data_IF_616015227282
#
_entry.id   IF_616015227282
#
_cell.length_a   1.000
_cell.length_b   1.000
_cell.length_c   1.000
_cell.angle_alpha   90.00
_cell.angle_beta   90.00
_cell.angle_gamma   90.00
#
_symmetry.space_group_name_H-M   'P 1'
#
loop_
_entity.id
_entity.type
_entity.pdbx_description
1 polymer ?
#
# COMPACT_ATOMS: atom_id res chain seq x y z
N UNK A 1 29.22 53.40 -59.02
CA UNK A 1 29.22 52.27 -59.40
C UNK A 1 29.30 51.41 -58.24
N UNK A 2 28.28 50.62 -58.23
CA UNK A 2 27.73 49.81 -57.07
C UNK A 2 27.89 48.31 -58.08
N UNK A 3 28.73 47.84 -57.59
CA UNK A 3 28.52 45.98 -58.11
C UNK A 3 27.62 45.41 -57.09
N UNK A 4 26.16 45.15 -57.71
CA UNK A 4 25.27 44.40 -57.11
C UNK A 4 25.54 42.93 -57.09
N UNK A 5 26.56 42.73 -56.29
CA UNK A 5 26.23 41.58 -55.98
C UNK A 5 25.05 40.37 -55.99
N UNK A 6 25.01 39.36 -56.85
CA UNK A 6 23.62 39.07 -57.07
C UNK A 6 23.72 37.99 -56.15
N UNK A 7 23.05 37.87 -55.27
CA UNK A 7 23.14 36.45 -54.36
C UNK A 7 22.48 35.29 -55.20
N UNK A 8 23.44 34.81 -54.97
CA UNK A 8 23.69 33.26 -55.49
C UNK A 8 22.26 32.71 -55.26
N UNK A 9 21.10 31.95 -55.92
CA UNK A 9 19.88 31.41 -55.00
C UNK A 9 20.06 30.08 -54.04
N UNK A 10 20.21 30.31 -53.24
CA UNK A 10 20.07 29.39 -51.72
C UNK A 10 19.69 27.98 -52.62
N UNK A 11 20.41 27.46 -52.66
CA UNK A 11 20.25 25.93 -53.26
C UNK A 11 19.37 24.73 -52.29
N UNK A 12 18.13 24.95 -52.72
CA UNK A 12 17.28 24.36 -51.99
C UNK A 12 17.31 22.73 -51.74
N UNK A 13 17.69 22.74 -50.23
CA UNK A 13 18.26 21.69 -49.81
C UNK A 13 17.54 20.21 -50.16
N UNK A 14 17.69 19.29 -50.50
CA UNK A 14 17.30 18.03 -51.33
C UNK A 14 16.28 17.28 -50.60
N UNK A 15 14.95 16.88 -50.43
CA UNK A 15 14.23 16.50 -49.66
C UNK A 15 14.87 15.25 -48.97
N UNK A 16 14.28 15.47 -47.54
CA UNK A 16 14.77 14.34 -46.93
C UNK A 16 14.00 13.01 -47.32
N UNK A 17 14.49 11.63 -47.05
CA UNK A 17 13.99 10.53 -47.44
C UNK A 17 13.09 10.32 -46.00
N UNK A 18 12.14 9.40 -46.21
CA UNK A 18 11.32 8.59 -45.56
C UNK A 18 12.23 7.96 -44.53
N UNK A 19 11.92 7.58 -43.43
CA UNK A 19 12.89 6.59 -43.01
C UNK A 19 12.52 5.00 -43.70
N UNK A 20 11.71 5.05 -44.42
CA UNK A 20 11.55 3.78 -44.78
C UNK A 20 12.24 3.79 -46.02
N UNK A 21 12.79 4.06 -46.66
CA UNK A 21 13.81 4.74 -47.60
C UNK A 21 14.83 4.85 -47.18
N UNK A 22 15.33 5.29 -46.42
CA UNK A 22 16.84 4.97 -45.34
C UNK A 22 16.87 3.54 -45.05
N UNK A 23 15.92 3.18 -44.53
CA UNK A 23 16.18 1.17 -44.01
C UNK A 23 15.64 0.53 -45.30
N UNK A 24 15.64 0.87 -46.28
CA UNK A 24 15.33 0.17 -47.87
C UNK A 24 16.93 0.53 -48.18
N UNK A 25 17.22 1.76 -48.39
CA UNK A 25 18.86 1.84 -49.20
C UNK A 25 20.12 1.27 -48.04
N UNK A 26 19.83 1.08 -47.13
CA UNK A 26 20.93 0.71 -45.94
C UNK A 26 21.03 -1.05 -46.37
N UNK A 27 19.50 -1.72 -46.49
CA UNK A 27 19.79 -2.95 -46.66
C UNK A 27 20.06 -3.17 -47.81
N UNK A 28 19.93 -2.34 -48.84
CA UNK A 28 20.82 -2.62 -50.03
C UNK A 28 22.04 -2.57 -50.20
N UNK A 29 22.59 -1.13 -49.86
CA UNK A 29 24.08 -0.83 -49.60
C UNK A 29 24.84 -2.41 -48.82
N UNK A 30 23.77 -2.70 -47.55
CA UNK A 30 24.56 -4.32 -46.87
C UNK A 30 24.67 -5.32 -47.93
N UNK A 31 23.49 -5.06 -48.76
CA UNK A 31 23.87 -6.21 -49.80
C UNK A 31 24.88 -6.22 -50.77
N UNK A 32 24.88 -4.96 -50.93
CA UNK A 32 26.43 -4.36 -52.49
C UNK A 32 27.34 -4.80 -51.29
N UNK A 33 27.87 -4.75 -50.31
CA UNK A 33 29.08 -4.79 -49.87
C UNK A 33 29.40 -6.21 -49.37
N UNK A 34 28.16 -7.16 -48.93
CA UNK A 34 27.94 -8.65 -48.94
C UNK A 34 28.31 -9.69 -50.82
N UNK A 35 27.78 -8.85 -51.62
CA UNK A 35 28.28 -9.10 -53.16
C UNK A 35 29.12 -8.80 -54.05
N UNK A 36 29.88 -8.09 -52.91
CA UNK A 36 31.13 -7.07 -53.49
C UNK A 36 31.02 -6.45 -54.89
N UNK A 37 29.84 -5.95 -54.88
CA UNK A 37 29.13 -5.27 -56.21
C UNK A 37 30.05 -3.61 -55.52
N UNK A 38 29.97 -2.97 -56.84
CA UNK A 38 30.44 -1.82 -57.09
C UNK A 38 29.21 -0.55 -55.98
N UNK A 39 30.06 -0.14 -54.64
CA UNK A 39 28.83 1.14 -54.57
C UNK A 39 29.12 1.94 -54.75
N UNK A 40 28.27 3.27 -55.23
CA UNK A 40 28.73 4.68 -55.30
C UNK A 40 28.70 5.15 -54.34
N UNK A 41 30.05 5.85 -54.82
CA UNK A 41 30.65 6.57 -52.89
C UNK A 41 29.27 7.92 -52.79
N UNK A 42 28.73 8.55 -53.88
CA UNK A 42 28.05 9.40 -53.50
C UNK A 42 26.83 8.82 -52.66
N UNK A 43 26.25 8.26 -52.83
CA UNK A 43 25.22 7.24 -52.52
C UNK A 43 25.65 6.93 -50.86
N UNK A 44 26.84 6.44 -50.73
CA UNK A 44 27.07 6.10 -49.59
C UNK A 44 27.33 7.16 -48.60
N UNK A 45 28.16 8.12 -49.18
CA UNK A 45 27.94 9.36 -48.25
C UNK A 45 27.12 9.88 -48.20
N UNK A 46 26.27 10.24 -49.05
CA UNK A 46 24.78 10.44 -48.36
C UNK A 46 24.22 9.72 -47.36
N UNK A 47 23.76 8.56 -47.57
CA UNK A 47 23.68 7.51 -46.90
C UNK A 47 23.97 8.17 -45.11
N UNK A 48 25.35 7.98 -44.93
CA UNK A 48 26.08 8.51 -43.60
C UNK A 48 25.47 8.91 -43.14
N UNK A 49 25.94 10.44 -44.69
CA UNK A 49 24.90 11.81 -43.62
C UNK A 49 23.81 11.86 -43.24
N UNK A 50 22.89 11.11 -43.48
CA UNK A 50 21.32 10.81 -43.39
C UNK A 50 21.76 9.91 -42.19
N UNK A 51 22.11 8.78 -41.69
CA UNK A 51 22.03 8.79 -40.37
C UNK A 51 22.74 9.31 -39.70
N UNK A 52 23.68 9.90 -39.95
CA UNK A 52 24.62 10.50 -38.75
C UNK A 52 23.51 11.85 -38.21
N UNK A 53 22.74 12.35 -38.75
CA UNK A 53 21.55 13.82 -38.78
C UNK A 53 20.65 12.67 -38.37
N UNK A 54 19.68 11.52 -38.63
CA UNK A 54 19.15 10.74 -37.66
C UNK A 54 19.38 10.80 -36.11
N UNK A 55 20.84 10.05 -36.28
CA UNK A 55 21.40 10.24 -34.81
C UNK A 55 21.59 10.98 -33.97
N UNK A 56 21.16 12.47 -34.52
CA UNK A 56 21.72 13.75 -33.61
C UNK A 56 20.07 13.66 -32.95
N UNK A 57 19.22 13.49 -33.85
CA UNK A 57 17.70 13.47 -33.92
C UNK A 57 17.28 13.03 -32.42
N UNK A 58 17.88 11.22 -32.76
CA UNK A 58 17.26 10.98 -31.50
C UNK A 58 18.44 10.67 -30.36
N UNK A 59 19.36 11.60 -30.40
CA UNK A 59 20.35 11.88 -29.06
C UNK A 59 19.14 13.12 -28.22
N UNK A 60 18.12 13.52 -29.12
CA UNK A 60 17.99 14.83 -28.17
C UNK A 60 16.84 14.15 -27.69
N UNK A 61 15.82 13.19 -28.24
CA UNK A 61 14.77 12.79 -28.28
C UNK A 61 14.64 11.79 -26.82
N UNK A 62 15.93 10.63 -27.06
CA UNK A 62 16.04 9.22 -26.37
C UNK A 62 16.57 10.15 -25.34
N UNK A 63 17.38 10.51 -24.48
CA UNK A 63 17.52 11.33 -23.33
C UNK A 63 16.22 11.70 -22.47
N UNK A 64 15.79 12.47 -22.89
CA UNK A 64 14.56 13.00 -22.33
C UNK A 64 13.30 11.88 -22.21
N UNK A 65 13.09 10.88 -23.18
CA UNK A 65 12.31 9.56 -22.76
C UNK A 65 12.85 8.59 -21.75
N UNK A 66 14.25 8.44 -21.52
CA UNK A 66 14.82 8.12 -20.76
C UNK A 66 14.49 8.69 -19.22
N UNK A 67 14.75 9.85 -19.93
CA UNK A 67 15.03 11.38 -18.00
C UNK A 67 13.60 10.82 -17.45
N UNK A 68 12.38 11.18 -18.16
CA UNK A 68 11.01 11.44 -17.91
C UNK A 68 10.66 9.92 -17.04
N UNK A 69 10.54 8.58 -18.20
CA UNK A 69 10.97 7.00 -17.14
C UNK A 69 11.65 7.00 -15.80
N UNK A 70 12.47 7.46 -16.07
CA UNK A 70 13.81 7.67 -14.33
C UNK A 70 13.36 8.18 -13.43
N UNK A 71 12.17 9.69 -13.85
CA UNK A 71 11.70 10.10 -12.72
C UNK A 71 10.65 9.75 -12.42
N UNK A 72 9.55 9.58 -13.19
CA UNK A 72 8.15 8.62 -12.74
C UNK A 72 8.41 7.38 -12.24
N UNK A 73 9.54 6.63 -12.65
CA UNK A 73 9.62 5.52 -11.35
C UNK A 73 10.22 5.81 -10.08
N UNK A 74 10.93 6.91 -10.16
CA UNK A 74 11.93 7.59 -9.07
C UNK A 74 10.43 7.53 -7.87
N UNK A 75 9.70 8.60 -8.53
CA UNK A 75 8.52 9.29 -7.96
C UNK A 75 7.64 8.18 -7.27
N UNK A 76 7.38 7.07 -8.02
CA UNK A 76 6.86 6.15 -7.63
C UNK A 76 7.16 5.13 -6.41
N UNK A 77 8.62 4.99 -6.71
CA UNK A 77 9.23 4.03 -5.49
C UNK A 77 9.52 4.90 -4.26
N UNK A 78 9.29 6.58 -3.93
CA UNK A 78 9.24 7.33 -2.98
C UNK A 78 8.08 6.94 -2.45
N UNK A 79 6.63 6.93 -3.53
CA UNK A 79 5.60 7.38 -2.73
C UNK A 79 5.10 5.79 -2.07
N UNK A 80 5.57 4.59 -3.04
CA UNK A 80 5.95 3.15 -2.54
C UNK A 80 6.18 3.18 -0.79
N UNK A 81 7.20 3.46 -1.00
CA UNK A 81 8.30 3.76 0.56
C UNK A 81 7.72 4.57 1.34
N UNK A 82 6.81 5.76 1.19
CA UNK A 82 6.08 6.77 2.24
C UNK A 82 4.33 5.66 2.48
N UNK A 83 3.58 4.61 1.50
CA UNK A 83 2.76 4.19 1.61
C UNK A 83 2.85 3.13 2.66
N UNK A 84 4.31 2.45 3.17
CA UNK A 84 4.59 1.47 3.68
C UNK A 84 4.27 0.16 2.75
N UNK A 85 4.19 0.14 1.58
CA UNK A 85 3.89 -0.90 0.36
C UNK A 85 5.37 -1.39 0.79
N UNK A 86 4.97 -3.21 1.09
CA UNK A 86 5.98 -3.86 0.91
C UNK A 86 6.68 -4.48 -0.57
N UNK A 87 7.88 -3.58 -0.97
CA UNK A 87 8.04 -4.29 -2.17
C UNK A 87 8.23 -5.91 -2.02
N UNK A 88 7.33 -6.32 -2.65
CA UNK A 88 7.52 -7.83 -2.15
C UNK A 88 7.87 -8.19 -3.31
N UNK A 89 9.53 -8.66 -3.37
CA UNK A 89 10.02 -9.71 -4.22
C UNK A 89 9.05 -11.19 -4.39
N UNK A 90 8.55 -11.09 -5.82
CA UNK A 90 7.89 -12.33 -5.55
C UNK A 90 8.40 -13.98 -5.16
N UNK A 91 8.27 -14.21 -3.63
CA UNK A 91 8.39 -15.12 -3.17
C UNK A 91 6.57 -15.58 -3.02
N UNK A 92 6.32 -16.57 -3.77
CA UNK A 92 5.03 -17.40 -3.86
C UNK A 92 4.02 -16.63 -3.03
N UNK A 93 3.00 -16.72 -3.70
CA UNK A 93 1.62 -16.01 -3.52
C UNK A 93 1.34 -16.36 -3.00
N UNK A 94 1.20 -16.41 -1.35
CA UNK A 94 0.29 -16.88 -0.01
C UNK A 94 -0.07 -15.87 0.77
N UNK A 95 -0.18 -14.93 0.58
CA UNK A 95 -0.79 -13.69 2.40
C UNK A 95 -1.94 -12.75 1.63
N UNK A 96 -2.79 -13.14 1.56
CA UNK A 96 -3.86 -12.39 1.38
C UNK A 96 -4.23 -10.89 2.07
N UNK A 97 -4.58 -9.97 1.39
CA UNK A 97 -4.99 -8.91 1.61
C UNK A 97 -5.19 -8.32 3.38
N UNK A 98 -4.65 -7.27 4.04
CA UNK A 98 -4.70 -6.63 4.99
C UNK A 98 -6.05 -6.24 5.50
N UNK A 99 -6.85 -5.82 4.29
CA UNK A 99 -8.34 -5.45 4.47
C UNK A 99 -9.42 -6.49 4.20
N UNK A 100 -9.21 -7.42 3.96
CA UNK A 100 -9.89 -8.76 3.88
C UNK A 100 -9.85 -9.21 5.52
N UNK A 101 -9.07 -9.48 6.35
CA UNK A 101 -8.95 -9.40 7.54
C UNK A 101 -8.65 -8.55 8.74
N UNK A 102 -9.06 -7.42 8.29
CA UNK A 102 -9.54 -6.52 9.16
C UNK A 102 -11.28 -6.62 9.24
N UNK A 103 -11.66 -6.33 7.83
CA UNK A 103 -12.95 -7.21 7.66
C UNK A 103 -14.00 -7.99 8.20
N UNK A 104 -12.98 -9.18 8.18
CA UNK A 104 -13.38 -9.99 9.05
C UNK A 104 -12.81 -10.73 10.65
N UNK A 105 -12.11 -9.82 10.98
CA UNK A 105 -11.75 -9.55 12.36
C UNK A 105 -13.22 -8.56 13.30
N UNK A 106 -13.79 -7.50 12.60
CA UNK A 106 -14.86 -7.10 12.97
C UNK A 106 -16.65 -7.32 12.99
N UNK A 107 -16.03 -8.67 12.93
CA UNK A 107 -17.18 -9.47 12.86
C UNK A 107 -18.30 -9.37 11.92
N UNK A 108 -17.90 -8.59 10.89
CA UNK A 108 -18.48 -9.13 9.31
C UNK A 108 -18.10 -9.99 8.92
N UNK A 109 -19.11 -11.59 8.46
CA UNK A 109 -19.03 -12.38 8.27
C UNK A 109 -18.70 -12.21 6.78
N UNK A 110 -17.61 -12.09 5.90
CA UNK A 110 -17.42 -12.69 5.02
C UNK A 110 -17.53 -14.30 4.29
N UNK A 111 -18.95 -14.43 4.00
CA UNK A 111 -19.53 -16.11 4.13
C UNK A 111 -18.58 -16.60 3.09
N UNK A 112 -17.02 -17.39 3.38
CA UNK A 112 -16.56 -18.08 2.49
C UNK A 112 -16.47 -19.62 3.27
N UNK A 113 -17.76 -19.57 2.69
CA UNK A 113 -18.39 -21.15 2.91
C UNK A 113 -17.41 -22.32 2.69
N UNK A 114 -16.84 -22.82 3.68
CA UNK A 114 -16.24 -24.18 3.72
C UNK A 114 -16.41 -25.40 2.92
N UNK A 115 -15.68 -25.68 2.12
CA UNK A 115 -16.19 -26.88 1.32
C UNK A 115 -16.35 -28.32 1.93
N UNK A 116 -17.04 -28.60 2.30
CA UNK A 116 -16.51 -29.71 3.03
C UNK A 116 -17.54 -31.23 2.36
N UNK A 117 -17.08 -32.35 1.98
CA UNK A 117 -17.28 -33.28 1.28
C UNK A 117 -18.53 -34.08 0.81
N UNK A 118 -19.92 -33.65 0.44
CA UNK A 118 -20.92 -33.69 0.51
C UNK A 118 -20.87 -35.46 -0.01
N UNK A 119 -21.61 -36.50 0.50
CA UNK A 119 -22.04 -37.78 0.58
C UNK A 119 -23.24 -37.62 -0.28
N UNK A 120 -23.62 -38.22 -1.10
CA UNK A 120 -24.53 -38.29 -2.40
C UNK A 120 -25.93 -38.63 -1.41
N UNK A 121 -27.01 -37.68 -1.81
CA UNK A 121 -28.25 -37.93 -1.63
C UNK A 121 -28.73 -37.06 -2.86
N UNK A 122 -29.94 -37.65 -3.91
CA UNK A 122 -30.32 -37.21 -4.75
C UNK A 122 -31.85 -36.39 -4.40
N UNK A 123 -32.22 -35.14 -4.85
CA UNK A 123 -33.51 -34.89 -5.23
C UNK A 123 -33.14 -33.69 -5.94
N UNK A 124 -34.18 -33.22 -6.76
CA UNK A 124 -34.09 -32.37 -8.17
C UNK A 124 -33.87 -31.14 -8.45
N UNK A 125 -33.31 -31.10 -9.54
CA UNK A 125 -33.28 -29.74 -9.78
C UNK A 125 -34.00 -27.98 -9.66
N UNK A 126 -33.34 -27.89 -8.81
CA UNK A 126 -33.53 -25.75 -9.21
C UNK A 126 -32.35 -25.41 -9.52
N UNK A 127 -32.52 -24.45 -10.88
CA UNK A 127 -31.61 -24.30 -11.84
C UNK A 127 -30.97 -22.68 -10.95
N UNK A 128 -29.97 -23.56 -10.09
CA UNK A 128 -29.53 -22.13 -9.29
C UNK A 128 -28.20 -21.63 -10.58
N UNK A 129 -28.74 -20.29 -10.33
CA UNK A 129 -28.21 -19.12 -11.29
C UNK A 129 -26.55 -18.80 -11.18
N UNK A 130 -25.47 -19.69 -11.30
CA UNK A 130 -23.99 -19.99 -11.55
C UNK A 130 -23.12 -18.16 -11.44
N UNK A 131 -24.05 -17.28 -11.24
CA UNK A 131 -23.77 -16.26 -11.69
C UNK A 131 -23.06 -15.34 -9.96
N UNK A 132 -23.24 -15.63 -9.32
CA UNK A 132 -22.13 -15.15 -7.56
C UNK A 132 -20.81 -16.02 -7.81
N UNK A 133 -20.51 -16.40 -8.43
CA UNK A 133 -19.10 -17.22 -8.49
C UNK A 133 -18.50 -16.38 -9.25
N UNK A 134 -18.64 -15.97 -10.73
CA UNK A 134 -18.14 -15.62 -11.63
C UNK A 134 -17.68 -14.26 -11.12
N UNK A 135 -18.93 -13.14 -10.21
CA UNK A 135 -18.90 -11.77 -10.25
C UNK A 135 -17.61 -11.79 -8.77
N UNK A 136 -17.87 -12.79 -7.88
CA UNK A 136 -16.52 -13.09 -6.81
C UNK A 136 -14.67 -13.20 -7.39
N UNK A 137 -14.51 -14.04 -8.30
CA UNK A 137 -13.65 -14.23 -8.91
C UNK A 137 -13.07 -12.94 -9.66
N UNK A 138 -14.16 -12.44 -10.50
CA UNK A 138 -13.80 -10.70 -11.31
C UNK A 138 -13.48 -9.80 -10.09
N UNK A 139 -14.40 -9.56 -9.15
CA UNK A 139 -13.80 -8.57 -8.10
C UNK A 139 -12.23 -9.15 -7.15
N UNK A 140 -11.73 -10.39 -7.22
CA UNK A 140 -10.98 -11.11 -6.66
C UNK A 140 -9.50 -10.32 -7.93
N UNK A 141 -9.91 -10.69 -8.81
CA UNK A 141 -9.18 -10.42 -10.35
C UNK A 141 -8.63 -8.93 -10.38
N UNK A 142 -10.03 -8.15 -9.74
CA UNK A 142 -9.63 -6.49 -9.99
C UNK A 142 -8.99 -5.88 -8.75
N UNK A 143 -8.93 -6.52 -7.62
CA UNK A 143 -8.51 -6.16 -6.23
C UNK A 143 -6.54 -6.98 -6.59
N UNK A 144 -6.66 -7.70 -6.79
CA UNK A 144 -5.27 -8.07 -6.94
C UNK A 144 -4.52 -7.24 -7.87
N UNK A 145 -5.29 -6.82 -9.20
CA UNK A 145 -4.68 -5.70 -10.16
C UNK A 145 -4.47 -4.58 -9.49
N UNK A 146 -5.34 -4.15 -8.56
CA UNK A 146 -5.04 -2.84 -8.18
C UNK A 146 -4.05 -3.18 -6.84
N UNK A 147 -4.03 -4.23 -6.11
CA UNK A 147 -2.56 -4.33 -5.58
C UNK A 147 -1.46 -3.67 -6.08
N UNK A 148 -1.39 -5.49 -7.00
CA UNK A 148 -0.20 -5.74 -7.30
C UNK A 148 0.56 -4.69 -8.41
N UNK A 149 -0.96 -3.85 -9.08
CA UNK A 149 -0.62 -3.05 -10.32
C UNK A 149 0.82 -1.96 -10.37
N UNK A 150 0.23 -1.19 -8.98
CA UNK A 150 1.85 -0.04 -8.95
C UNK A 150 3.52 -1.44 -8.94
N UNK A 151 3.22 -2.11 -7.79
CA UNK A 151 4.39 -2.76 -8.18
C UNK A 151 4.97 -3.52 -9.26
N UNK A 152 4.06 -3.93 -10.37
CA UNK A 152 4.02 -4.11 -11.33
C UNK A 152 5.00 -3.39 -12.53
N UNK A 153 3.95 -1.69 -12.62
CA UNK A 153 4.21 -0.74 -13.03
C UNK A 153 5.72 -0.25 -12.46
N UNK A 154 6.17 -0.12 -11.27
CA UNK A 154 7.82 -0.02 -11.16
C UNK A 154 8.36 -1.26 -11.45
N UNK A 155 8.35 -2.30 -11.68
CA UNK A 155 9.18 -3.09 -12.08
C UNK A 155 9.44 -3.09 -13.69
N UNK A 156 8.08 -3.09 -14.19
CA UNK A 156 8.49 -2.63 -16.05
C UNK A 156 9.18 -1.13 -16.15
N UNK A 157 8.96 -0.38 -15.06
CA UNK A 157 9.57 0.95 -15.23
C UNK A 157 11.14 0.90 -15.12
N UNK A 158 11.66 -0.16 -14.10
CA UNK A 158 13.17 -0.15 -14.15
C UNK A 158 13.61 -1.07 -15.48
N UNK A 159 12.90 -2.00 -15.73
CA UNK A 159 13.08 -2.93 -16.97
C UNK A 159 13.39 -2.14 -17.97
N UNK A 160 12.22 -0.95 -18.24
CA UNK A 160 12.53 0.08 -19.56
C UNK A 160 13.54 1.07 -19.62
N UNK A 161 14.06 1.44 -18.17
CA UNK A 161 14.76 2.56 -17.83
C UNK A 161 16.12 1.75 -18.16
N UNK A 162 16.36 0.59 -18.09
CA UNK A 162 17.61 0.10 -18.16
C UNK A 162 18.06 -0.16 -19.87
N UNK A 163 16.66 -0.67 -20.40
CA UNK A 163 16.59 -1.00 -21.66
C UNK A 163 17.19 0.07 -22.81
N UNK A 164 16.45 1.83 -22.38
CA UNK A 164 17.09 3.03 -22.80
C UNK A 164 17.96 3.38 -22.55
N UNK A 165 18.47 3.23 -21.65
CA UNK A 165 19.76 3.41 -20.68
C UNK A 165 21.04 3.05 -22.12
N UNK A 166 20.67 1.24 -21.77
CA UNK A 166 22.06 0.75 -23.02
C UNK A 166 22.04 1.34 -24.41
N UNK A 167 20.70 1.93 -24.73
CA UNK A 167 20.23 2.40 -26.28
C UNK A 167 20.96 3.62 -26.13
N UNK A 168 20.75 4.78 -25.25
CA UNK A 168 21.98 5.89 -25.26
C UNK A 168 23.16 5.33 -25.37
N UNK A 169 23.94 4.94 -24.14
CA UNK A 169 25.48 4.49 -24.90
C UNK A 169 25.48 3.81 -26.20
N UNK A 170 24.59 2.96 -26.89
CA UNK A 170 24.81 2.58 -28.25
C UNK A 170 24.73 3.83 -28.99
N UNK A 171 23.86 4.54 -28.97
CA UNK A 171 23.33 5.88 -29.68
C UNK A 171 25.11 6.64 -29.66
N UNK A 172 25.20 7.52 -28.55
CA UNK A 172 26.65 7.91 -28.14
C UNK A 172 27.86 7.36 -29.15
N UNK A 173 28.21 5.87 -29.19
CA UNK A 173 29.28 5.08 -29.85
C UNK A 173 28.55 5.26 -31.16
N UNK A 174 27.68 5.24 -31.83
CA UNK A 174 27.10 5.09 -33.19
C UNK A 174 27.54 7.21 -33.78
N UNK A 175 27.49 7.81 -32.66
CA UNK A 175 27.80 8.78 -32.96
C UNK A 175 29.19 9.24 -32.87
N UNK A 176 30.32 8.79 -32.13
CA UNK A 176 31.40 9.06 -32.51
C UNK A 176 31.86 8.61 -33.14
N UNK A 177 31.26 7.20 -34.35
CA UNK A 177 31.76 6.49 -35.03
C UNK A 177 31.61 7.56 -36.43
N UNK A 178 30.44 7.89 -37.04
CA UNK A 178 29.99 8.72 -38.01
C UNK A 178 31.13 9.77 -38.61
N UNK A 179 32.01 10.40 -37.87
CA UNK A 179 32.94 11.24 -38.36
C UNK A 179 34.06 10.55 -39.10
N UNK A 180 34.19 9.34 -38.37
CA UNK A 180 35.63 8.38 -38.98
C UNK A 180 35.18 8.00 -40.44
N UNK A 181 33.80 7.14 -40.03
CA UNK A 181 33.59 6.68 -41.38
C UNK A 181 33.54 7.63 -42.40
N UNK A 182 33.18 8.83 -42.32
CA UNK A 182 32.81 9.69 -43.21
C UNK A 182 33.92 9.98 -43.44
N UNK A 183 35.32 10.16 -43.21
CA UNK A 183 36.71 10.67 -43.37
C UNK A 183 37.21 9.37 -44.37
N UNK A 184 36.91 8.07 -43.83
CA UNK A 184 37.47 6.85 -44.55
C UNK A 184 36.65 7.00 -45.70
N UNK A 185 35.48 7.42 -45.85
CA UNK A 185 35.02 7.06 -47.34
C UNK A 185 35.42 8.00 -48.48
N UNK A 186 35.30 9.47 -47.80
CA UNK A 186 36.25 10.67 -48.36
C UNK A 186 37.30 10.09 -49.04
N UNK A 187 38.25 9.81 -48.09
CA UNK A 187 39.70 9.57 -48.66
C UNK A 187 39.38 8.21 -49.29
N UNK A 188 38.84 7.46 -49.22
CA UNK A 188 38.82 6.14 -50.42
C UNK A 188 38.19 6.86 -52.19
N UNK A 189 37.83 7.59 -52.04
CA UNK A 189 37.14 8.26 -53.37
C UNK A 189 38.02 9.30 -53.86
N UNK A 190 38.81 9.99 -53.37
CA UNK A 190 39.71 10.99 -53.73
C UNK A 190 40.85 10.56 -53.58
N UNK A 191 41.66 9.96 -52.72
CA UNK A 191 42.45 9.54 -52.73
C UNK A 191 42.85 8.13 -53.04
N UNK A 192 42.50 7.24 -53.02
CA UNK A 192 41.95 5.67 -53.54
C UNK A 192 42.85 5.16 -52.22
N UNK A 193 42.49 5.29 -51.40
CA UNK A 193 42.30 4.85 -50.08
C UNK A 193 41.53 3.52 -50.00
N UNK A 194 42.12 2.60 -49.18
CA UNK A 194 41.28 1.78 -48.96
C UNK A 194 40.06 1.66 -48.24
N UNK A 195 39.23 1.39 -48.30
CA UNK A 195 37.25 1.83 -47.84
C UNK A 195 37.93 0.26 -46.50
N UNK A 196 36.85 1.08 -45.66
CA UNK A 196 36.83 0.20 -44.17
C UNK A 196 35.57 0.03 -44.24
N UNK A 197 35.48 -1.48 -45.24
CA UNK A 197 34.15 -2.39 -45.69
C UNK A 197 33.15 -2.53 -44.45
N UNK A 198 34.23 -3.31 -43.89
CA UNK A 198 33.98 -3.83 -43.04
C UNK A 198 33.19 -3.21 -41.71
N UNK A 199 33.86 -2.11 -41.07
CA UNK A 199 33.67 -1.45 -40.22
C UNK A 199 32.42 -0.58 -40.43
N UNK A 200 32.10 0.09 -41.94
CA UNK A 200 31.02 0.29 -42.50
C UNK A 200 29.66 -0.58 -42.74
N UNK A 201 29.85 -1.43 -43.41
CA UNK A 201 28.87 -2.57 -42.93
C UNK A 201 28.39 -2.64 -40.92
N UNK A 202 29.16 -3.07 -40.84
CA UNK A 202 29.22 -3.05 -38.90
C UNK A 202 28.67 -1.95 -38.35
N UNK A 203 28.45 -0.29 -38.92
CA UNK A 203 27.89 0.73 -38.25
C UNK A 203 26.72 0.85 -39.07
N UNK A 204 26.34 0.58 -39.90
CA UNK A 204 24.98 0.33 -40.85
C UNK A 204 24.07 -0.39 -40.31
N UNK A 205 24.68 -1.69 -40.28
CA UNK A 205 23.63 -2.82 -39.19
C UNK A 205 23.26 -2.60 -37.87
N UNK A 206 24.55 -1.46 -36.87
CA UNK A 206 24.08 -1.59 -36.13
C UNK A 206 22.81 -0.45 -35.64
N UNK A 207 23.09 0.62 -36.37
CA UNK A 207 22.32 1.91 -36.68
C UNK A 207 20.73 1.44 -36.94
N UNK A 208 20.51 0.43 -38.05
CA UNK A 208 19.29 -0.11 -38.18
C UNK A 208 18.81 -0.87 -37.56
N UNK A 209 19.12 -1.69 -36.50
CA UNK A 209 18.81 -2.47 -35.59
C UNK A 209 18.78 -1.54 -34.29
N UNK A 210 19.67 -0.73 -34.18
CA UNK A 210 19.10 0.77 -32.83
C UNK A 210 18.02 1.37 -33.52
N UNK A 211 17.75 1.63 -34.67
CA UNK A 211 16.23 2.78 -35.05
C UNK A 211 15.29 1.45 -34.95
N UNK A 212 14.98 0.05 -35.35
CA UNK A 212 14.23 -0.67 -35.03
C UNK A 212 13.65 -1.37 -33.60
N UNK A 213 14.58 -1.25 -32.55
CA UNK A 213 14.32 -1.55 -31.50
C UNK A 213 14.00 0.17 -31.09
N UNK A 214 14.23 1.11 -31.37
CA UNK A 214 13.68 2.46 -31.20
C UNK A 214 12.28 2.95 -31.55
N UNK A 215 11.68 2.38 -32.83
CA UNK A 215 10.45 2.03 -33.67
C UNK A 215 9.90 1.55 -32.59
N UNK A 216 10.10 0.16 -32.41
CA UNK A 216 9.83 -1.09 -31.29
C UNK A 216 9.27 -0.21 -29.74
N UNK A 217 10.03 0.63 -28.94
CA UNK A 217 10.27 0.69 -28.04
C UNK A 217 9.51 1.77 -27.62
N UNK A 218 9.32 2.66 -28.86
CA UNK A 218 8.32 4.19 -28.54
C UNK A 218 6.77 4.20 -28.03
N UNK A 219 6.32 3.57 -28.38
CA UNK A 219 4.56 2.74 -27.81
C UNK A 219 4.93 2.65 -26.57
N UNK A 220 5.72 1.80 -26.28
CA UNK A 220 6.02 1.16 -24.81
C UNK A 220 6.85 2.08 -23.80
N UNK A 221 7.51 2.90 -24.61
CA UNK A 221 7.66 4.15 -23.57
C UNK A 221 6.33 5.11 -22.87
N UNK A 222 5.46 5.83 -24.22
CA UNK A 222 4.58 6.27 -24.18
C UNK A 222 3.70 5.53 -22.83
N UNK A 223 2.74 4.39 -23.09
CA UNK A 223 2.22 3.49 -22.28
C UNK A 223 2.72 3.11 -21.13
N UNK A 224 3.91 2.98 -20.78
CA UNK A 224 4.68 2.87 -19.57
C UNK A 224 4.58 4.15 -18.80
N UNK A 225 4.90 5.24 -19.57
CA UNK A 225 4.93 6.73 -18.71
C UNK A 225 3.32 6.73 -17.97
N UNK A 226 2.14 6.77 -19.01
CA UNK A 226 1.09 6.84 -18.48
C UNK A 226 0.53 5.76 -17.25
N UNK A 227 1.17 4.54 -17.25
CA UNK A 227 0.67 3.49 -16.58
C UNK A 227 1.88 3.84 -15.13
N UNK A 228 3.07 4.45 -15.27
CA UNK A 228 3.23 5.05 -13.94
C UNK A 228 2.74 5.72 -13.28
N UNK A 229 2.13 6.86 -14.28
CA UNK A 229 1.60 8.45 -14.18
C UNK A 229 0.46 8.00 -13.25
N UNK A 230 -0.59 6.86 -14.06
CA UNK A 230 -1.78 6.51 -13.03
C UNK A 230 -0.97 5.39 -11.48
N UNK A 231 -0.41 4.72 -11.80
CA UNK A 231 0.22 4.07 -10.41
C UNK A 231 0.50 4.90 -9.01
N UNK A 232 1.16 6.29 -9.54
CA UNK A 232 1.60 7.24 -8.85
C UNK A 232 0.21 7.54 -8.45
N UNK A 233 -0.47 8.28 -9.12
CA UNK A 233 -1.94 8.70 -8.82
C UNK A 233 -2.64 7.89 -7.64
N UNK A 234 -3.03 6.88 -8.00
CA UNK A 234 -3.24 5.43 -7.38
C UNK A 234 -2.95 5.44 -5.95
N UNK A 235 -1.52 5.33 -5.64
CA UNK A 235 -0.74 5.12 -4.29
C UNK A 235 -1.08 6.48 -3.85
N UNK A 236 -0.87 7.66 -4.45
CA UNK A 236 -1.17 8.99 -3.68
C UNK A 236 -3.03 8.81 -3.18
N UNK A 237 -3.79 8.66 -4.05
CA UNK A 237 -5.22 8.63 -3.46
C UNK A 237 -5.43 7.47 -2.59
N UNK A 238 -4.79 6.59 -2.79
CA UNK A 238 -4.89 5.33 -1.18
C UNK A 238 -4.29 5.59 0.13
N UNK A 239 -3.25 6.73 -0.51
CA UNK A 239 -2.31 7.13 1.15
C UNK A 239 -3.42 8.27 1.60
N UNK A 240 -4.24 8.98 0.44
CA UNK A 240 -5.25 10.11 1.52
C UNK A 240 -6.44 9.74 1.80
N UNK A 241 -6.58 8.51 1.26
CA UNK A 241 -8.26 7.65 1.75
C UNK A 241 -7.32 7.04 3.40
N UNK A 242 -6.88 6.70 3.45
CA UNK A 242 -6.07 6.01 4.90
C UNK A 242 -5.80 7.03 5.55
N UNK A 243 -5.54 8.32 5.28
CA UNK A 243 -5.55 9.82 6.14
C UNK A 243 -6.94 10.14 6.40
N UNK A 244 -7.92 10.22 5.60
CA UNK A 244 -9.10 10.29 5.54
C UNK A 244 -9.86 9.26 6.49
N UNK A 245 -9.83 7.91 6.40
CA UNK A 245 -10.34 6.71 7.14
C UNK A 245 -9.70 7.22 8.76
N UNK A 246 -8.36 7.51 8.62
CA UNK A 246 -7.68 7.95 10.26
C UNK A 246 -8.68 9.13 10.62
N UNK A 247 -8.67 10.14 9.77
CA UNK A 247 -9.45 11.44 10.71
C UNK A 247 -10.79 10.62 10.73
N UNK A 248 -11.66 10.33 10.55
CA UNK A 248 -12.95 9.65 10.76
C UNK A 248 -12.77 8.88 11.98
N UNK A 249 -11.54 7.90 11.80
CA UNK A 249 -11.76 7.05 13.40
C UNK A 249 -11.49 7.50 14.75
N UNK A 250 -10.30 8.51 14.48
CA UNK A 250 -10.31 9.47 15.03
C UNK A 250 -11.41 10.29 15.84
N UNK A 251 -12.63 11.20 14.78
CA UNK A 251 -14.12 11.89 15.56
C UNK A 251 -14.73 10.98 16.30
N UNK A 252 -15.15 9.53 15.36
CA UNK A 252 -15.84 8.55 15.80
C UNK A 252 -15.19 7.98 17.24
N UNK A 253 -13.95 8.23 17.60
CA UNK A 253 -13.11 7.34 19.08
C UNK A 253 -13.69 8.93 20.01
N UNK A 254 -13.19 9.98 19.18
CA UNK A 254 -13.33 11.08 19.90
C UNK A 254 -14.83 11.35 20.43
N UNK A 255 -15.90 11.21 19.86
CA UNK A 255 -17.47 10.65 20.71
C UNK A 255 -17.82 9.82 21.47
N UNK A 256 -16.99 8.64 21.67
CA UNK A 256 -16.91 7.53 22.39
C UNK A 256 -15.94 7.45 23.63
N UNK A 257 -16.46 6.58 24.65
CA UNK A 257 -16.21 6.76 26.07
C UNK A 257 -14.44 6.94 25.76
N UNK A 258 -13.83 7.48 26.39
CA UNK A 258 -12.05 7.68 26.75
C UNK A 258 -11.43 5.86 26.91
N UNK A 259 -12.23 5.28 27.74
CA UNK A 259 -11.85 4.10 27.86
C UNK A 259 -12.06 2.72 26.53
N UNK A 260 -12.98 3.38 25.50
CA UNK A 260 -13.21 2.17 24.25
C UNK A 260 -12.70 2.96 23.21
N UNK A 261 -11.76 4.07 22.94
CA UNK A 261 -11.25 5.03 22.36
C UNK A 261 -9.71 4.40 23.02
N UNK A 262 -9.02 3.88 24.03
CA UNK A 262 -7.68 3.74 24.28
C UNK A 262 -7.76 2.50 23.94
N UNK A 263 -9.17 1.71 24.23
CA UNK A 263 -8.75 0.11 23.87
C UNK A 263 -8.61 -0.05 22.31
N UNK A 264 -9.70 1.02 21.67
CA UNK A 264 -9.81 0.80 20.05
C UNK A 264 -8.05 0.91 19.42
N UNK A 265 -7.41 1.61 20.29
CA UNK A 265 -6.27 2.42 19.76
C UNK A 265 -5.10 1.47 20.28
N UNK A 266 -5.16 0.86 21.20
CA UNK A 266 -4.44 -0.22 21.72
C UNK A 266 -4.75 -1.76 20.83
N UNK A 267 -5.62 -1.94 20.63
CA UNK A 267 -6.06 -3.24 19.56
C UNK A 267 -5.09 -3.20 17.98
N UNK A 268 -5.51 -1.94 17.40
CA UNK A 268 -5.09 -1.55 16.40
C UNK A 268 -3.65 -1.26 16.20
N UNK A 269 -3.04 -0.90 17.61
CA UNK A 269 -1.16 -1.04 17.79
C UNK A 269 -0.55 -2.51 17.61
N UNK A 270 -1.32 -3.08 18.85
CA UNK A 270 -0.86 -4.83 18.80
C UNK A 270 -1.14 -5.23 18.04
N UNK A 271 -1.97 -5.35 16.48
CA UNK A 271 -2.39 -6.11 15.70
C UNK A 271 -1.26 -5.68 14.68
N UNK A 272 -0.93 -4.16 14.18
CA UNK A 272 0.14 -3.98 13.66
C UNK A 272 1.18 -4.19 13.72
N UNK A 273 1.43 -4.91 15.15
CA UNK A 273 3.01 -5.27 15.38
C UNK A 273 3.13 -6.68 15.41
N UNK A 274 2.12 -7.17 15.20
CA UNK A 274 2.23 -9.10 15.27
C UNK A 274 2.24 -9.31 13.78
N UNK A 275 2.09 -8.51 12.68
CA UNK A 275 2.47 -8.50 11.24
C UNK A 275 3.62 -7.89 10.52
N UNK A 276 4.17 -7.26 11.39
CA UNK A 276 5.16 -6.32 11.19
C UNK A 276 6.86 -6.74 11.54
N UNK A 277 7.14 -7.98 11.61
CA UNK A 277 8.50 -8.34 12.17
C UNK A 277 9.62 -8.62 11.62
N UNK A 278 9.44 -7.42 10.47
CA UNK A 278 10.89 -7.38 9.45
C UNK A 278 11.79 -6.66 9.50
N UNK A 279 11.27 -5.21 9.66
CA UNK A 279 12.36 -3.99 8.62
C UNK A 279 12.81 -3.25 10.34
N UNK A 280 13.92 -2.56 9.82
CA UNK A 280 14.11 -1.18 10.89
C UNK A 280 13.93 0.14 10.47
N UNK A 281 13.56 0.40 9.23
CA UNK A 281 12.66 1.45 8.94
C UNK A 281 11.30 2.13 9.43
N UNK A 282 10.66 0.77 9.51
CA UNK A 282 9.11 0.94 10.17
C UNK A 282 9.35 1.71 11.43
N UNK A 283 10.22 1.39 12.70
CA UNK A 283 10.91 1.73 14.14
C UNK A 283 10.16 2.93 14.38
N UNK A 284 10.02 4.09 13.47
CA UNK A 284 10.12 5.74 14.32
C UNK A 284 8.62 5.77 14.34
N UNK A 285 7.87 5.32 13.41
CA UNK A 285 6.33 5.50 13.00
C UNK A 285 5.74 4.49 14.45
N UNK A 286 5.94 3.42 14.08
CA UNK A 286 5.79 2.17 15.41
C UNK A 286 6.04 2.98 16.87
N UNK A 287 6.72 3.42 16.63
CA UNK A 287 7.32 4.53 18.51
C UNK A 287 6.06 5.25 19.05
N UNK A 288 6.01 6.59 17.32
CA UNK A 288 4.86 7.11 17.94
C UNK A 288 3.44 6.67 18.21
N UNK A 289 2.92 5.72 17.31
CA UNK A 289 1.77 5.05 17.55
C UNK A 289 1.46 4.41 18.73
N UNK A 290 2.57 3.70 19.37
CA UNK A 290 2.73 2.86 20.82
C UNK A 290 2.83 4.02 21.97
N UNK A 291 3.47 5.37 21.81
CA UNK A 291 3.49 6.06 22.77
C UNK A 291 2.59 6.95 22.73
N UNK A 292 1.43 6.68 21.46
CA UNK A 292 -0.12 7.55 21.59
C UNK A 292 -0.93 6.59 22.29
N UNK A 293 -0.99 5.46 21.97
CA UNK A 293 -1.38 3.87 22.88
C UNK A 293 -1.47 4.07 24.19
N UNK A 294 -0.35 3.88 24.33
CA UNK A 294 0.30 3.57 26.13
C UNK A 294 -0.32 5.30 26.23
N UNK A 295 -0.35 6.38 25.59
CA UNK A 295 -1.11 7.57 26.54
C UNK A 295 -2.26 7.72 26.82
N UNK A 296 -2.91 7.01 25.86
CA UNK A 296 -4.61 6.88 25.98
C UNK A 296 -4.99 6.43 26.52
N UNK A 297 -3.93 4.74 27.19
CA UNK A 297 -4.76 3.98 27.81
C UNK A 297 -4.17 4.19 29.50
N UNK A 298 -3.20 4.67 29.61
CA UNK A 298 -2.70 5.66 30.92
C UNK A 298 -3.86 6.16 31.56
N UNK A 299 -4.34 7.19 30.86
CA UNK A 299 -5.61 8.28 30.90
C UNK A 299 -6.78 7.53 31.32
N UNK A 300 -7.49 6.45 30.41
CA UNK A 300 -8.08 5.48 30.76
C UNK A 300 -8.20 4.50 31.71
N UNK A 301 -6.47 4.60 32.32
CA UNK A 301 -6.22 3.52 33.64
C UNK A 301 -6.92 4.95 35.40
N UNK A 302 -6.54 6.03 35.08
CA UNK A 302 -6.76 7.19 35.73
C UNK A 302 -8.45 7.13 36.09
N UNK A 303 -9.51 6.92 34.55
CA UNK A 303 -10.86 7.08 34.32
C UNK A 303 -11.18 5.89 35.69
N UNK A 304 -10.64 4.48 35.36
CA UNK A 304 -11.07 3.14 36.07
C UNK A 304 -11.11 3.52 37.21
N UNK A 305 -9.45 3.77 38.11
CA UNK A 305 -9.32 4.32 39.43
C UNK A 305 -10.87 4.96 39.86
N UNK A 306 -10.69 6.26 39.31
CA UNK A 306 -11.85 7.00 39.51
C UNK A 306 -13.23 6.55 39.88
N UNK A 307 -13.07 5.54 38.86
CA UNK A 307 -14.96 4.50 39.01
C UNK A 307 -14.84 3.66 40.35
N UNK A 308 -13.28 3.23 40.21
CA UNK A 308 -13.62 2.07 41.39
C UNK A 308 -13.77 2.49 42.90
N UNK A 309 -12.87 3.94 42.83
CA UNK A 309 -12.98 4.14 44.19
C UNK A 309 -14.58 4.69 44.30
N UNK A 310 -15.17 5.46 43.18
CA UNK A 310 -16.62 6.03 43.69
C UNK A 310 -17.50 4.83 43.39
N UNK A 311 -17.44 3.80 42.79
CA UNK A 311 -18.31 2.27 42.96
C UNK A 311 -17.77 2.16 45.30
N UNK A 312 -16.85 1.79 45.35
CA UNK A 312 -16.60 1.32 46.43
C UNK A 312 -17.20 2.70 47.56
N UNK A 313 -17.23 4.32 47.33
CA UNK A 313 -18.33 4.67 48.34
C UNK A 313 -19.59 4.87 47.67
N UNK A 314 -19.94 4.11 46.89
CA UNK A 314 -21.51 3.95 46.77
C UNK A 314 -22.01 2.84 47.69
N UNK A 315 -20.94 1.62 47.24
CA UNK A 315 -21.57 0.30 47.99
C UNK A 315 -21.36 0.75 49.79
N UNK A 316 -20.50 1.70 49.73
CA UNK A 316 -20.64 2.01 51.66
C UNK A 316 -22.04 2.77 51.87
N UNK A 317 -22.71 3.17 50.47
CA UNK A 317 -23.55 3.90 50.96
C UNK A 317 -25.08 3.40 50.60
N UNK A 318 -25.13 2.20 50.35
CA UNK A 318 -26.05 1.75 49.72
C UNK A 318 -26.46 0.68 50.88
N UNK A 319 -25.48 0.12 50.73
CA UNK A 319 -25.04 -1.63 51.39
C UNK A 319 -25.19 -1.36 53.01
N UNK A 320 -25.89 -2.05 53.87
CA UNK A 320 -26.75 -2.36 54.83
C UNK A 320 -26.02 -2.79 55.75
N UNK A 321 -25.30 -4.45 55.29
CA UNK A 321 -24.79 -5.27 55.58
C UNK A 321 -22.61 -4.79 55.61
N UNK A 322 -22.52 -4.67 56.91
CA UNK A 322 -21.02 -4.10 56.98
C UNK A 322 -20.27 -5.31 56.41
N UNK A 323 -20.48 -7.06 56.85
CA UNK A 323 -19.49 -7.56 56.21
C UNK A 323 -19.73 -7.51 54.44
N UNK A 324 -20.61 -7.46 53.96
CA UNK A 324 -20.63 -7.28 52.62
C UNK A 324 -20.10 -5.61 51.99
N UNK A 325 -19.93 -5.00 52.62
CA UNK A 325 -19.47 -3.90 52.24
C UNK A 325 -17.84 -3.90 52.44
N UNK A 326 -17.37 -4.32 53.67
CA UNK A 326 -16.22 -4.99 53.81
C UNK A 326 -15.45 -5.75 52.84
N UNK A 327 -15.94 -6.64 52.14
CA UNK A 327 -15.33 -7.67 51.15
C UNK A 327 -15.57 -6.80 50.24
N UNK A 328 -16.88 -6.19 49.42
CA UNK A 328 -16.75 -5.78 48.43
C UNK A 328 -15.84 -4.26 47.79
N UNK A 329 -15.41 -3.74 49.17
CA UNK A 329 -14.79 -2.78 48.99
C UNK A 329 -13.08 -2.91 49.22
N UNK A 330 -12.61 -4.25 49.89
CA UNK A 330 -11.67 -4.87 49.88
C UNK A 330 -11.64 -5.48 48.51
N UNK A 331 -12.44 -5.88 47.80
CA UNK A 331 -12.35 -6.56 46.15
C UNK A 331 -12.12 -5.19 45.56
N UNK A 332 -13.25 -4.36 45.29
CA UNK A 332 -12.63 -2.94 44.85
C UNK A 332 -11.25 -2.23 44.54
N UNK A 333 -10.23 -2.40 45.98
CA UNK A 333 -9.44 -2.34 46.16
C UNK A 333 -8.14 -2.59 45.92
N UNK A 334 -8.53 -4.22 45.83
CA UNK A 334 -7.45 -5.22 45.02
C UNK A 334 -7.22 -4.96 43.65
N UNK A 335 -8.48 -4.90 43.08
CA UNK A 335 -8.47 -4.23 41.53
C UNK A 335 -8.07 -2.81 41.27
N UNK A 336 -8.25 -1.76 42.12
CA UNK A 336 -7.66 -0.53 42.06
C UNK A 336 -6.23 -0.86 41.94
N UNK A 337 -6.00 -1.32 42.71
CA UNK A 337 -3.83 -1.63 43.13
C UNK A 337 -3.87 -2.58 42.05
N UNK A 338 -4.38 -3.35 41.31
CA UNK A 338 -4.20 -4.01 39.64
C UNK A 338 -3.80 -3.29 39.01
N UNK A 339 -5.08 -2.63 38.32
CA UNK A 339 -5.13 -1.34 37.46
C UNK A 339 -4.01 -0.46 37.75
N UNK A 340 -3.93 0.39 38.93
CA UNK A 340 -2.27 1.03 38.96
C UNK A 340 -1.02 0.17 38.56
N UNK A 341 -0.87 -1.01 39.40
CA UNK A 341 0.67 -1.27 38.89
C UNK A 341 0.69 -1.87 37.35
N UNK A 342 -0.56 -2.30 36.72
CA UNK A 342 -0.15 -2.34 35.06
C UNK A 342 -0.18 -0.93 34.88
N UNK A 343 -0.71 0.12 35.17
CA UNK A 343 -0.51 1.47 34.54
C UNK A 343 0.94 1.87 34.73
N UNK A 344 1.25 1.77 36.06
CA UNK A 344 2.86 1.59 36.86
C UNK A 344 3.85 1.29 35.10
N UNK A 345 3.31 -0.12 34.62
CA UNK A 345 4.10 -0.78 34.27
C UNK A 345 4.51 -0.01 32.76
N UNK A 346 2.98 -0.02 32.47
CA UNK A 346 2.59 0.93 30.55
C UNK A 346 3.62 2.46 30.66
N UNK A 347 3.57 2.98 32.51
CA UNK A 347 4.20 4.25 31.88
C UNK A 347 5.47 4.35 32.03
N UNK A 348 5.91 2.98 32.79
CA UNK A 348 8.02 2.78 32.54
C UNK A 348 8.17 2.08 31.21
N UNK A 349 7.47 1.25 30.53
CA UNK A 349 7.86 0.95 29.19
C UNK A 349 7.66 2.21 28.38
N UNK A 350 6.38 3.37 28.46
CA UNK A 350 6.45 4.73 27.99
C UNK A 350 7.51 5.19 28.05
N UNK A 351 8.20 5.20 29.07
CA UNK A 351 9.54 6.00 29.35
C UNK A 351 10.75 5.51 29.06
N UNK A 352 10.65 4.46 28.37
CA UNK A 352 11.88 3.45 28.18
C UNK A 352 11.87 4.20 26.65
N UNK A 353 10.37 3.53 26.02
CA UNK A 353 10.37 4.26 24.25
C UNK A 353 10.98 4.79 23.92
N UNK A 354 10.52 6.27 24.68
CA UNK A 354 10.82 8.09 24.58
C UNK A 354 12.23 8.10 24.56
N UNK A 355 13.25 7.10 25.70
CA UNK A 355 14.33 7.08 25.81
C UNK A 355 15.44 6.21 24.59
N UNK A 356 14.45 5.80 23.82
CA UNK A 356 15.03 4.72 23.02
C UNK A 356 16.00 4.65 22.05
N UNK A 357 17.45 4.48 21.96
CA UNK A 357 18.24 4.50 20.62
C UNK A 357 18.09 3.14 19.89
N UNK A 358 18.20 3.78 18.47
CA UNK A 358 18.34 3.01 17.75
C UNK A 358 18.43 1.28 17.97
N UNK A 359 19.34 0.70 18.57
CA UNK A 359 19.38 -0.27 18.95
C UNK A 359 19.02 -0.87 20.20
N UNK A 360 17.97 -1.62 20.22
CA UNK A 360 17.03 -2.10 21.16
C UNK A 360 15.56 -2.25 21.18
N UNK A 361 14.92 -1.33 20.19
CA UNK A 361 13.92 -0.75 19.93
C UNK A 361 12.71 -1.99 19.36
N UNK A 362 12.96 -2.81 19.21
CA UNK A 362 11.58 -3.79 18.68
C UNK A 362 11.82 -4.86 20.06
N UNK A 363 12.78 -4.90 21.31
CA UNK A 363 12.53 -5.62 22.56
C UNK A 363 11.64 -4.47 23.73
N UNK A 364 12.03 -3.28 23.17
CA UNK A 364 11.25 -1.80 23.69
C UNK A 364 9.42 -1.89 23.83
N UNK A 365 9.45 -1.73 22.50
CA UNK A 365 8.23 -1.98 21.60
C UNK A 365 7.35 -3.54 22.48
N UNK A 366 7.81 -4.19 22.13
CA UNK A 366 7.58 -5.96 22.89
C UNK A 366 7.05 -5.96 24.34
N UNK A 367 8.15 -5.09 25.27
CA UNK A 367 7.85 -4.66 26.57
C UNK A 367 6.33 -4.52 26.52
N UNK A 368 6.78 -3.14 25.86
CA UNK A 368 5.34 -2.37 25.65
C UNK A 368 3.80 -2.64 25.51
N UNK A 369 4.16 -3.42 24.00
CA UNK A 369 2.90 -4.24 24.08
C UNK A 369 2.56 -5.36 25.05
N UNK A 370 3.43 -6.54 25.75
CA UNK A 370 3.09 -7.09 26.97
C UNK A 370 2.45 -6.22 27.85
N UNK A 371 3.02 -5.13 28.52
CA UNK A 371 2.79 -3.98 29.22
C UNK A 371 0.96 -3.53 29.00
N UNK A 372 1.13 -2.85 27.73
CA UNK A 372 -0.33 -2.69 27.20
C UNK A 372 -1.17 -3.73 27.57
N UNK A 373 -1.03 -5.48 26.95
CA UNK A 373 -1.92 -6.40 27.18
C UNK A 373 -2.18 -6.38 28.85
N UNK A 374 -1.27 -6.21 29.47
CA UNK A 374 -1.84 -6.37 30.95
C UNK A 374 -2.65 -5.49 31.62
N UNK A 375 -2.25 -4.01 30.93
CA UNK A 375 -2.96 -3.05 31.47
C UNK A 375 -4.58 -3.39 31.10
N UNK A 376 -4.75 -4.18 29.74
CA UNK A 376 -6.35 -4.30 29.19
C UNK A 376 -6.97 -5.71 29.75
N UNK A 377 -6.35 -6.32 30.11
CA UNK A 377 -6.61 -7.22 31.24
C UNK A 377 -6.82 -6.96 32.28
N UNK A 378 -6.64 -6.10 32.74
CA UNK A 378 -6.92 -5.49 34.32
C UNK A 378 -7.94 -4.20 33.96
N UNK A 379 -8.32 -3.61 32.94
CA UNK A 379 -9.50 -2.92 32.70
C UNK A 379 -10.84 -3.76 32.67
N UNK A 380 -10.37 -5.29 31.43
CA UNK A 380 -11.73 -6.08 31.80
C UNK A 380 -11.99 -6.98 32.68
N UNK A 381 -11.35 -7.19 33.74
CA UNK A 381 -11.35 -7.76 35.03
C UNK A 381 -11.94 -6.63 36.06
N UNK A 382 -11.61 -5.07 36.22
CA UNK A 382 -12.21 -4.51 36.91
C UNK A 382 -13.43 -3.59 36.50
N UNK A 383 -14.01 -3.87 34.87
CA UNK A 383 -15.27 -3.40 34.47
C UNK A 383 -16.48 -4.64 34.96
N UNK A 384 -16.08 -6.18 34.77
CA UNK A 384 -16.93 -6.92 35.04
C UNK A 384 -17.23 -7.03 36.46
N UNK A 385 -16.59 -6.08 37.38
CA UNK A 385 -17.09 -5.90 38.83
C UNK A 385 -17.67 -4.79 39.31
N UNK A 386 -17.18 -3.33 38.52
CA UNK A 386 -18.46 -2.34 38.75
C UNK A 386 -19.72 -2.57 38.24
N UNK A 387 -19.86 -3.09 36.80
CA UNK A 387 -21.23 -3.27 36.32
C UNK A 387 -21.91 -4.59 37.11
N UNK A 388 -21.26 -5.30 37.66
CA UNK A 388 -21.99 -6.06 38.82
C UNK A 388 -22.29 -5.68 39.71
N UNK A 389 -21.70 -4.68 40.23
CA UNK A 389 -22.42 -3.91 41.38
C UNK A 389 -23.55 -2.26 41.68
N UNK A 390 -23.94 -2.75 39.90
CA UNK A 390 -24.51 -1.62 40.01
C UNK A 390 -26.04 -2.33 39.67
N UNK A 391 -26.72 -2.84 40.67
CA UNK A 391 -28.12 -2.59 41.16
C UNK A 391 -29.15 -4.38 40.06
N UNK A 392 -28.58 -4.91 39.88
CA UNK A 392 -29.37 -6.10 39.68
C UNK A 392 -29.05 -7.26 40.24
N UNK A 393 -30.19 -7.68 41.13
CA UNK A 393 -29.32 -8.95 42.18
C UNK A 393 -28.88 -9.67 41.82
N UNK A 394 -27.84 -10.40 43.31
CA UNK A 394 -26.66 -11.41 43.00
C UNK A 394 -28.36 -12.83 42.62
N UNK A 395 -27.48 -13.54 41.55
CA UNK A 395 -28.35 -14.88 41.55
C UNK A 395 -28.06 -15.41 43.11
N UNK A 396 -29.22 -15.65 44.15
CA UNK A 396 -29.50 -16.20 45.68
C UNK A 396 -28.91 -17.62 45.35
N UNK A 397 -28.09 -18.18 45.71
CA UNK A 397 -27.42 -19.48 46.08
C UNK A 397 -28.96 -20.23 46.24
N UNK A 398 -29.04 -21.37 45.18
CA UNK A 398 -29.92 -22.14 45.76
C UNK A 398 -29.84 -23.00 47.48
N UNK A 399 -29.98 -22.46 48.35
CA UNK A 399 -29.78 -23.02 49.58
C UNK A 399 -31.21 -23.62 49.98
N UNK A 400 -31.18 -24.95 49.83
CA UNK A 400 -32.37 -25.93 50.14
C UNK A 400 -33.05 -25.20 51.25
N UNK A 401 -34.49 -25.06 51.02
CA UNK A 401 -35.73 -25.03 52.18
C UNK A 401 -36.46 -25.65 51.75
N UNK A 402 -36.37 -26.90 52.10
CA UNK A 402 -37.49 -28.01 52.01
C UNK A 402 -38.37 -27.55 53.64
N UNK A 403 -39.67 -27.00 53.47
CA UNK A 403 -40.79 -26.80 54.20
C UNK A 403 -41.70 -26.41 53.60
N UNK A 404 -43.06 -26.26 53.85
CA UNK A 404 -44.00 -26.29 53.05
C UNK A 404 -45.20 -24.99 53.36
N UNK A 405 -46.16 -24.73 52.40
CA UNK A 405 -47.09 -24.03 53.11
C UNK A 405 -47.38 -22.55 53.67
N UNK A 406 -48.18 -21.60 53.00
CA UNK A 406 -48.33 -20.04 53.25
C UNK A 406 -48.85 -19.24 52.41
N UNK A 407 -50.13 -19.81 51.74
CA UNK A 407 -51.04 -18.42 51.28
C UNK A 407 -50.70 -17.33 50.89
N UNK A 408 -50.65 -17.00 49.69
CA UNK A 408 -51.29 -15.33 48.51
C UNK A 408 -51.48 -14.35 49.89
N UNK A 409 -51.04 -13.23 49.17
CA UNK A 409 -51.41 -11.95 49.05
C UNK A 409 -51.03 -11.12 47.76
N UNK A 410 -51.34 -10.45 47.41
CA UNK A 410 -50.82 -9.43 46.17
C UNK A 410 -50.93 -7.82 46.36
N UNK A 411 -50.14 -7.42 46.24
CA UNK A 411 -50.12 -5.65 45.82
C UNK A 411 -48.74 -5.19 45.73
N UNK A 412 -48.71 -3.82 45.11
CA UNK A 412 -48.79 -3.65 43.89
C UNK A 412 -47.28 -2.75 43.65
N UNK A 413 -47.40 -2.88 41.97
CA UNK A 413 -46.81 -1.77 41.27
C UNK A 413 -45.09 -1.38 41.43
N UNK A 414 -43.99 -1.57 40.73
CA UNK A 414 -43.02 -0.91 40.25
C UNK A 414 -42.65 -0.81 38.63
N UNK A 415 -43.42 0.13 38.14
CA UNK A 415 -43.30 0.96 36.85
C UNK A 415 -41.59 0.73 36.48
N UNK A 416 -41.52 -0.29 35.24
CA UNK A 416 -40.40 -0.92 34.57
C UNK A 416 -40.45 0.00 33.82
N UNK A 417 -38.93 1.12 33.65
CA UNK A 417 -38.38 2.17 32.95
C UNK A 417 -37.66 1.47 32.28
N UNK A 418 -38.02 0.43 31.39
CA UNK A 418 -36.66 0.14 30.44
C UNK A 418 -35.88 1.35 29.46
N UNK A 419 -34.99 1.06 30.23
CA UNK A 419 -34.02 1.95 29.45
C UNK A 419 -33.47 0.68 28.28
N UNK A 420 -33.97 1.62 26.75
CA UNK A 420 -33.29 1.01 25.99
C UNK A 420 -31.46 0.53 25.84
N UNK A 421 -31.21 -0.39 26.17
CA UNK A 421 -29.48 -0.93 26.05
C UNK A 421 -29.55 -1.32 24.35
N UNK A 422 -29.04 0.05 23.67
CA UNK A 422 -28.59 -0.69 22.55
C UNK A 422 -27.46 -1.26 22.41
N UNK A 423 -27.66 -2.47 21.83
CA UNK A 423 -26.77 -3.27 21.72
C UNK A 423 -25.58 -2.99 21.13
N UNK A 424 -24.41 -3.18 21.31
CA UNK A 424 -23.18 -2.86 20.47
C UNK A 424 -23.17 -3.64 18.98
N UNK A 425 -23.81 -4.42 18.75
CA UNK A 425 -24.90 -4.73 17.25
C UNK A 425 -25.38 -3.62 16.90
N UNK A 426 -26.01 -2.64 17.37
CA UNK A 426 -26.56 -1.83 16.62
C UNK A 426 -26.40 -0.55 16.55
N UNK A 427 -24.93 -0.59 17.28
CA UNK A 427 -23.76 0.65 16.68
C UNK A 427 -22.94 0.30 15.44
N UNK A 428 -22.47 -0.87 15.56
CA UNK A 428 -22.07 -1.42 14.59
C UNK A 428 -22.81 -1.71 13.18
N UNK A 429 -24.31 -2.28 13.42
CA UNK A 429 -25.18 -2.23 11.96
C UNK A 429 -25.27 -0.50 11.74
N UNK A 430 -25.02 0.37 12.57
CA UNK A 430 -25.50 2.07 12.23
C UNK A 430 -24.04 2.62 11.54
N UNK A 431 -23.07 1.76 12.14
CA UNK A 431 -21.41 2.29 11.72
C UNK A 431 -21.12 1.59 10.13
N UNK A 432 -22.28 0.83 9.83
CA UNK A 432 -21.85 -0.22 8.57
C UNK A 432 -23.12 -0.18 7.61
N UNK A 433 -23.78 0.92 7.87
CA UNK A 433 -25.10 1.44 7.36
C UNK A 433 -24.47 3.25 6.56
N UNK A 434 -23.89 3.41 7.63
CA UNK A 434 -23.32 4.54 7.39
C UNK A 434 -22.31 5.20 6.11
N UNK A 435 -21.62 3.77 6.64
CA UNK A 435 -20.38 3.93 5.38
C UNK A 435 -20.94 3.37 3.68
N UNK A 436 -22.03 2.74 3.98
CA UNK A 436 -22.40 2.19 2.91
C UNK A 436 -23.47 3.29 2.04
N UNK A 437 -23.60 4.45 2.22
CA UNK A 437 -24.59 5.68 1.07
C UNK A 437 -23.67 6.75 1.31
N UNK A 438 -22.48 6.55 0.66
CA UNK A 438 -21.62 7.25 -0.15
C UNK A 438 -21.48 6.82 -1.65
N UNK A 439 -22.12 6.10 -2.77
CA UNK A 439 -22.16 5.76 -3.69
C UNK A 439 -22.96 5.78 -4.59
N UNK A 440 -23.77 6.75 -4.98
CA UNK A 440 -24.92 6.44 -5.78
C UNK A 440 -23.52 6.48 -7.51
N UNK A 441 -23.69 5.95 -8.10
CA UNK A 441 -23.06 6.07 -9.61
C UNK A 441 -24.00 7.28 -10.18
N UNK A 442 -23.44 8.15 -10.94
CA UNK A 442 -23.36 8.94 -11.78
C UNK A 442 -22.96 9.17 -13.50
#
# INVERSE_FOLDING_TARGET
MSDGAEAAPATAAPPRRTEKEIENSTLAMLQAFRTARSVPGKELLRLIDEHAYSCEEYAQVLPQAWGRVSKLTAALRADLRGSGFKEHVPVDAGTSGIFSEFLSSLGVATDSVPTAPQAVLSTPAVTQTSEPVEKAAELAAVLDHLEQGPAKALQEGRRLEAELKEMVKLLERLRAIWPELRTSVEGAFEKGTHLRTKDIAQALKQVLQFRRQLCAATPSIEALCDLLEDATEQVRQREEERLRFKAMTREVLDGQSKALAARVAAVLWLKRGKASSARPEQTRFDIEQASEALERNLEAAKDMESRLVKGAGTVMKREACHQVVQRTVARLSVLRGKVLSAAEAVSAARADLAGARRSGQAALTEAAAIALEQLIAAFDEAASHVDAGGGRGAPRDPQASSGPDGELTPSPSAIVVTTKRTSQQDVLEDLAKSIGMTGKPA
#
